data_IF_745065614127
#
_entry.id   IF_745065614127
#
_cell.length_a   1.000
_cell.length_b   1.000
_cell.length_c   1.000
_cell.angle_alpha   90.00
_cell.angle_beta   90.00
_cell.angle_gamma   90.00
#
_symmetry.space_group_name_H-M   'P 1'
#
loop_
_entity.id
_entity.type
_entity.pdbx_description
1 polymer ?
#
# COMPACT_ATOMS: atom_id res chain seq x y z
N UNK A 1 -13.21 -3.99 9.82
CA UNK A 1 -12.07 -4.45 8.83
C UNK A 1 -11.88 -5.48 8.19
N UNK A 2 -12.66 -6.40 9.18
CA UNK A 2 -13.41 -7.82 9.25
C UNK A 2 -13.81 -8.65 7.86
N UNK A 3 -14.83 -7.65 7.58
CA UNK A 3 -15.68 -7.78 6.72
C UNK A 3 -15.31 -7.67 5.32
N UNK A 4 -14.38 -6.20 5.61
CA UNK A 4 -13.38 -6.07 4.04
C UNK A 4 -12.50 -7.39 4.24
N UNK A 5 -11.54 -7.63 5.14
CA UNK A 5 -10.81 -8.28 4.70
C UNK A 5 -11.95 -10.06 4.39
N UNK A 6 -13.02 -10.45 4.75
CA UNK A 6 -13.43 -11.69 4.30
C UNK A 6 -14.10 -11.72 3.02
N UNK A 7 -14.37 -10.18 2.27
CA UNK A 7 -14.22 -9.81 0.79
C UNK A 7 -13.42 -10.55 0.15
N UNK A 8 -12.37 -9.82 0.25
CA UNK A 8 -11.07 -9.33 -0.32
C UNK A 8 -10.24 -10.96 -0.63
N UNK A 9 -10.10 -12.43 0.94
CA UNK A 9 -10.25 -13.34 0.52
C UNK A 9 -10.63 -14.25 -0.12
N UNK A 10 -11.30 -13.70 -0.70
CA UNK A 10 -11.95 -14.33 -2.17
C UNK A 10 -11.76 -14.59 -3.58
N UNK A 11 -10.89 -12.90 -3.49
CA UNK A 11 -10.55 -12.68 -4.83
C UNK A 11 -8.80 -13.32 -5.16
N UNK A 12 -8.70 -12.80 -6.57
CA UNK A 12 -7.63 -13.34 -6.86
C UNK A 12 -6.00 -12.21 -6.10
N UNK A 13 -5.12 -12.35 -5.94
CA UNK A 13 -4.06 -11.48 -5.19
C UNK A 13 -3.92 -10.35 -5.87
N UNK A 14 -4.18 -10.02 -7.34
CA UNK A 14 -3.76 -8.55 -7.75
C UNK A 14 -5.32 -7.47 -7.72
N UNK A 15 -6.67 -8.09 -7.90
CA UNK A 15 -7.97 -7.78 -7.45
C UNK A 15 -8.27 -7.70 -6.11
N UNK A 16 -7.43 -8.13 -5.05
CA UNK A 16 -7.65 -7.74 -3.86
C UNK A 16 -6.66 -6.41 -3.63
N UNK A 17 -5.45 -6.67 -3.72
CA UNK A 17 -4.22 -5.33 -3.77
C UNK A 17 -5.39 -4.10 -3.75
N UNK A 18 -5.98 -3.82 -5.40
CA UNK A 18 -6.36 -3.13 -5.67
C UNK A 18 -7.48 -2.46 -5.18
N UNK A 19 -8.35 -3.79 -4.51
CA UNK A 19 -9.65 -2.86 -3.56
C UNK A 19 -8.86 -2.75 -2.14
N UNK A 20 -7.82 -3.39 -1.79
CA UNK A 20 -7.39 -2.39 -0.38
C UNK A 20 -7.13 -1.56 -0.76
N UNK A 21 -6.71 -1.38 -1.68
CA UNK A 21 -6.18 0.60 -1.97
C UNK A 21 -7.40 1.27 -2.08
N UNK A 22 -8.48 0.90 -2.72
CA UNK A 22 -9.70 1.56 -2.88
C UNK A 22 -10.04 1.80 -1.94
N UNK A 23 -10.39 0.99 -0.49
CA UNK A 23 -11.24 1.13 0.48
C UNK A 23 -10.41 1.54 1.80
N UNK A 24 -8.88 1.71 1.66
CA UNK A 24 -7.84 2.48 2.21
C UNK A 24 -8.11 3.63 1.83
N UNK A 25 -8.14 4.65 0.53
CA UNK A 25 -8.19 5.77 0.01
C UNK A 25 -9.72 6.61 0.35
N UNK A 26 -10.75 5.75 0.26
CA UNK A 26 -12.55 5.93 0.99
C UNK A 26 -12.22 6.35 2.68
N UNK A 27 -11.21 5.38 3.38
CA UNK A 27 -11.04 5.00 5.06
C UNK A 27 -10.14 6.58 4.96
N UNK A 28 -8.98 6.96 4.49
CA UNK A 28 -8.10 7.64 4.61
C UNK A 28 -8.93 9.21 4.16
N UNK A 29 -9.47 9.09 2.83
CA UNK A 29 -10.23 10.59 2.50
C UNK A 29 -11.47 11.03 3.31
N UNK A 30 -12.17 10.20 4.35
CA UNK A 30 -12.95 9.93 5.15
C UNK A 30 -12.26 10.69 6.48
N UNK A 31 -11.28 10.23 6.73
CA UNK A 31 -10.44 10.45 8.14
C UNK A 31 -9.98 12.11 8.03
N UNK A 32 -9.38 11.96 7.09
CA UNK A 32 -8.35 13.70 6.77
C UNK A 32 -10.01 14.98 6.49
N UNK A 33 -11.20 14.72 6.49
CA UNK A 33 -12.20 15.49 6.18
C UNK A 33 -12.65 15.65 8.09
N UNK A 34 -12.90 14.66 9.02
CA UNK A 34 -12.63 14.56 10.02
C UNK A 34 -11.73 15.09 11.41
N UNK A 35 -11.68 16.30 11.60
CA UNK A 35 -10.26 16.52 12.28
C UNK A 35 -10.59 16.44 13.66
N UNK A 36 -9.66 16.05 14.70
CA UNK A 36 -7.93 15.85 14.02
C UNK A 36 -7.15 15.15 15.35
N UNK A 37 -7.76 13.36 15.31
CA UNK A 37 -7.18 12.38 16.05
C UNK A 37 -7.10 11.08 15.03
N UNK A 38 -5.49 11.35 14.23
CA UNK A 38 -5.94 9.72 13.45
C UNK A 38 -5.18 8.51 14.60
N UNK A 39 -5.96 8.03 15.04
CA UNK A 39 -6.09 7.15 15.53
C UNK A 39 -5.61 6.02 14.68
N UNK A 40 -4.18 5.95 14.63
CA UNK A 40 -3.70 4.84 14.00
C UNK A 40 -4.25 3.64 14.05
N UNK A 41 -4.99 3.30 13.44
CA UNK A 41 -6.00 1.89 13.52
C UNK A 41 -4.82 0.82 12.89
N UNK A 42 -4.31 0.04 13.40
CA UNK A 42 -3.40 -1.74 12.69
C UNK A 42 -4.48 -1.93 11.59
N UNK A 43 -5.29 -1.73 11.35
CA UNK A 43 -6.34 -2.30 10.47
C UNK A 43 -6.37 -2.12 9.25
N UNK A 44 -5.24 -0.81 8.89
CA UNK A 44 -5.23 -0.60 7.73
C UNK A 44 -3.73 -1.39 7.26
N UNK A 45 -3.30 -0.92 8.04
CA UNK A 45 -1.38 -1.61 7.99
C UNK A 45 -1.88 -3.26 8.00
N UNK A 46 -2.82 -4.41 8.71
CA UNK A 46 -2.81 -5.39 8.44
C UNK A 46 -3.33 -5.97 6.78
N UNK A 47 -4.18 -5.10 6.61
CA UNK A 47 -4.76 -5.36 5.01
C UNK A 47 -3.76 -5.23 4.06
N UNK A 48 -2.45 -4.10 4.51
CA UNK A 48 -1.37 -3.86 3.20
C UNK A 48 -0.48 -5.17 3.33
N UNK A 49 -0.39 -5.40 4.77
CA UNK A 49 0.65 -6.41 5.07
C UNK A 49 0.04 -7.83 4.06
N UNK A 50 -1.32 -8.17 4.49
CA UNK A 50 -2.00 -9.25 3.88
C UNK A 50 -2.10 -9.60 2.69
N UNK A 51 -2.34 -8.24 2.04
CA UNK A 51 -3.08 -8.32 0.19
C UNK A 51 -1.91 -7.64 -0.24
N UNK A 52 -1.48 -7.08 -0.02
CA UNK A 52 -0.13 -5.92 -1.22
C UNK A 52 1.22 -6.91 -0.74
N UNK A 53 1.97 -7.00 0.50
CA UNK A 53 3.13 -7.48 0.95
C UNK A 53 3.01 -9.29 0.68
N UNK A 54 1.68 -9.90 0.71
CA UNK A 54 1.67 -11.22 0.94
C UNK A 54 2.34 -11.82 2.12
N UNK A 55 2.09 -11.32 3.10
CA UNK A 55 2.39 -12.08 4.51
C UNK A 55 1.03 -12.10 5.27
N UNK A 56 0.89 -14.10 5.65
CA UNK A 56 0.02 -14.17 5.91
C UNK A 56 -0.27 -13.70 7.14
N UNK A 57 -1.56 -13.42 8.06
CA UNK A 57 -2.25 -13.07 9.46
C UNK A 57 -1.90 -14.73 9.74
N UNK A 58 -2.30 -15.74 9.35
CA UNK A 58 -2.18 -17.20 10.10
C UNK A 58 -0.90 -18.02 10.44
N UNK A 59 -0.72 -17.82 11.06
CA UNK A 59 0.93 -18.29 12.15
C UNK A 59 0.28 -19.80 11.12
N UNK A 60 1.42 -20.18 10.50
CA UNK A 60 1.35 -21.56 9.59
C UNK A 60 1.37 -21.49 8.42
N UNK A 61 0.42 -20.24 7.93
CA UNK A 61 -0.08 -19.94 6.22
C UNK A 61 1.07 -19.65 5.39
N UNK A 62 1.59 -20.33 4.51
CA UNK A 62 2.79 -20.02 3.58
C UNK A 62 2.67 -18.61 2.66
N UNK A 63 3.31 -17.96 2.39
CA UNK A 63 3.86 -16.54 2.22
C UNK A 63 3.09 -17.04 0.39
N UNK A 64 2.18 -16.49 -0.10
CA UNK A 64 1.84 -16.77 -1.96
C UNK A 64 2.71 -15.75 -2.43
N UNK A 65 3.82 -15.79 -2.65
CA UNK A 65 4.79 -15.19 -3.48
C UNK A 65 4.06 -15.03 -4.98
N UNK A 66 4.03 -13.57 -5.29
CA UNK A 66 3.63 -13.03 -7.01
C UNK A 66 4.68 -13.81 -7.29
N UNK A 67 4.40 -14.31 -9.08
CA UNK A 67 5.36 -14.43 -9.72
C UNK A 67 5.48 -12.85 -10.75
N UNK A 68 6.67 -12.67 -11.04
CA UNK A 68 6.92 -11.79 -11.88
C UNK A 68 6.12 -10.85 -13.16
N UNK A 69 5.34 -11.34 -13.22
CA UNK A 69 4.30 -10.92 -13.88
C UNK A 69 3.23 -10.07 -13.16
N UNK A 70 3.16 -10.73 -12.22
CA UNK A 70 1.80 -10.54 -10.88
C UNK A 70 2.51 -8.85 -10.47
N UNK A 71 3.75 -9.41 -10.24
CA UNK A 71 4.74 -8.47 -9.15
C UNK A 71 5.02 -6.99 -10.27
N UNK A 72 4.63 -6.95 -11.83
CA UNK A 72 4.81 -6.15 -12.37
C UNK A 72 3.28 -5.22 -12.56
N UNK A 73 2.17 -6.05 -12.60
CA UNK A 73 1.03 -5.35 -12.62
C UNK A 73 0.44 -4.80 -11.22
N UNK A 74 1.17 -5.58 -9.91
CA UNK A 74 1.01 -4.85 -8.88
C UNK A 74 1.46 -3.28 -8.70
N UNK A 75 2.75 -3.31 -9.42
CA UNK A 75 3.54 -2.02 -9.50
C UNK A 75 2.84 -0.81 -10.15
N UNK A 76 2.34 -1.29 -11.85
CA UNK A 76 1.29 -0.72 -12.65
C UNK A 76 -0.11 0.00 -11.57
N UNK A 77 -0.72 -1.07 -11.10
CA UNK A 77 -1.79 -0.76 -10.38
C UNK A 77 -1.61 0.15 -8.90
N UNK A 78 -0.48 0.08 -8.23
CA UNK A 78 0.05 1.03 -7.77
C UNK A 78 0.37 2.61 -7.97
N UNK A 79 1.28 2.30 -9.45
CA UNK A 79 1.37 3.46 -9.96
C UNK A 79 0.16 4.17 -10.30
N UNK A 80 -0.82 3.90 -10.82
CA UNK A 80 -2.12 4.17 -11.40
C UNK A 80 -3.21 4.98 -10.57
N UNK A 81 -2.64 4.05 -9.62
CA UNK A 81 -3.84 4.53 -7.90
C UNK A 81 -3.15 5.98 -7.70
N UNK A 82 -1.64 5.85 -7.18
CA UNK A 82 -1.19 7.05 -7.03
C UNK A 82 -1.50 8.59 -7.75
N UNK A 83 -1.52 8.03 -9.46
CA UNK A 83 -1.74 9.08 -10.27
C UNK A 83 -2.72 9.40 -10.11
N UNK A 84 -3.91 8.65 -10.04
CA UNK A 84 -5.31 9.32 -10.33
C UNK A 84 -6.17 9.65 -9.39
N UNK A 85 -4.96 9.76 -7.50
CA UNK A 85 -6.11 9.67 -6.75
C UNK A 85 -5.14 11.53 -6.47
N UNK A 86 -6.29 12.74 -6.35
CA UNK A 86 -6.47 13.92 -6.57
C UNK A 86 -5.74 14.65 -5.10
N UNK A 87 -5.89 14.19 -4.27
CA UNK A 87 -5.93 14.50 -3.06
C UNK A 87 -4.34 14.36 -2.24
N UNK A 88 -3.95 15.71 -2.45
CA UNK A 88 -1.88 15.36 -2.13
C UNK A 88 -1.52 14.33 -0.64
N UNK A 89 -2.80 14.74 0.35
CA UNK A 89 -2.76 14.38 1.83
C UNK A 89 -3.13 12.85 2.25
N UNK A 90 -3.57 12.57 1.19
CA UNK A 90 -4.58 11.37 0.90
C UNK A 90 -3.40 9.82 -0.01
N UNK A 91 -2.91 10.88 -0.78
CA UNK A 91 -1.18 10.25 -1.62
C UNK A 91 -0.22 9.69 -0.54
N UNK A 92 -0.14 10.67 0.58
CA UNK A 92 0.89 10.91 1.52
C UNK A 92 0.71 10.03 2.42
N UNK A 93 -0.42 9.83 3.08
CA UNK A 93 -0.80 9.20 4.46
C UNK A 93 -0.85 7.46 4.09
N UNK A 94 -1.29 7.08 2.46
CA UNK A 94 -1.22 5.82 1.96
C UNK A 94 0.10 5.14 1.84
N UNK A 95 0.71 6.32 1.22
CA UNK A 95 2.66 5.74 0.86
C UNK A 95 3.16 5.71 2.33
N UNK A 96 2.84 6.57 3.30
CA UNK A 96 3.13 6.26 4.27
C UNK A 96 2.61 4.79 5.26
N UNK A 97 1.40 4.30 4.71
CA UNK A 97 0.93 3.49 5.20
C UNK A 97 1.45 1.72 4.69
N UNK A 98 1.98 2.07 3.59
CA UNK A 98 2.50 1.17 2.79
C UNK A 98 3.83 0.90 3.59
N UNK A 99 4.66 1.83 3.10
CA UNK A 99 6.07 1.94 3.81
C UNK A 99 6.76 2.29 4.50
N UNK A 100 5.83 2.93 5.79
CA UNK A 100 6.68 3.38 7.09
C UNK A 100 7.38 1.82 7.67
N UNK A 101 8.40 1.76 8.05
CA UNK A 101 8.97 0.69 8.84
C UNK A 101 8.03 -0.04 10.02
N UNK A 102 7.67 -1.37 10.32
CA UNK A 102 6.80 -1.77 11.49
C UNK A 102 7.50 -2.14 12.79
N UNK A 103 8.95 -2.85 11.98
CA UNK A 103 9.79 -3.29 13.38
C UNK A 103 9.84 -5.02 13.13
N UNK A 104 9.55 -5.22 11.84
CA UNK A 104 8.86 -6.79 11.45
C UNK A 104 9.72 -7.38 10.29
N UNK A 105 9.53 -8.63 9.76
CA UNK A 105 10.41 -9.10 8.96
C UNK A 105 9.88 -9.18 7.39
N UNK A 106 8.65 -8.35 7.35
CA UNK A 106 8.18 -7.63 6.10
C UNK A 106 8.94 -6.52 5.53
N UNK A 107 9.53 -5.74 7.14
CA UNK A 107 10.12 -4.84 6.25
C UNK A 107 11.30 -4.40 4.98
N UNK A 108 11.91 -5.83 5.30
CA UNK A 108 12.79 -6.38 3.80
C UNK A 108 11.96 -6.41 2.37
N UNK A 109 10.56 -6.76 2.82
CA UNK A 109 9.98 -6.86 1.60
C UNK A 109 9.05 -5.53 0.90
N UNK A 110 8.74 -4.93 2.51
CA UNK A 110 8.66 -3.33 1.60
C UNK A 110 9.41 -2.47 1.26
N UNK A 111 10.08 -2.50 2.00
CA UNK A 111 11.79 -1.67 1.07
C UNK A 111 12.26 -2.37 -0.56
N UNK A 112 12.04 -3.53 -0.58
CA UNK A 112 12.00 -4.32 -2.03
C UNK A 112 11.13 -3.87 -2.84
N UNK A 113 9.58 -3.86 -2.62
CA UNK A 113 8.90 -3.13 -3.44
C UNK A 113 8.83 -1.91 -3.45
N UNK A 114 9.38 -0.89 -2.15
CA UNK A 114 9.56 0.71 -2.84
C UNK A 114 10.63 1.01 -3.74
N UNK A 115 11.63 0.09 -3.64
CA UNK A 115 13.18 0.38 -4.56
C UNK A 115 12.19 0.12 -5.88
N UNK A 116 11.39 -0.93 -6.37
CA UNK A 116 10.80 -1.45 -7.90
C UNK A 116 9.57 -0.48 -8.12
N UNK A 117 9.26 -0.29 -7.03
CA UNK A 117 7.63 1.04 -7.56
C UNK A 117 8.63 2.37 -8.00
N UNK A 118 9.81 2.87 -7.06
CA UNK A 118 9.93 4.29 -7.48
C UNK A 118 10.93 4.45 -8.74
N UNK A 119 11.44 2.62 -9.08
CA UNK A 119 12.15 2.98 -10.45
C UNK A 119 11.19 2.39 -11.53
N UNK A 120 9.94 1.96 -11.33
CA UNK A 120 9.56 1.96 -12.11
C UNK A 120 8.35 3.22 -12.55
N UNK A 121 8.11 4.04 -11.65
CA UNK A 121 7.75 5.54 -11.58
C UNK A 121 9.00 6.40 -12.02
N UNK A 122 10.06 6.42 -11.78
CA UNK A 122 11.03 7.30 -12.66
C UNK A 122 10.89 6.26 -13.96
N UNK A 123 10.81 5.32 -14.62
CA UNK A 123 10.77 4.83 -16.42
C UNK A 123 9.29 5.25 -16.94
N UNK A 124 8.14 5.50 -15.86
CA UNK A 124 6.97 5.77 -16.77
C UNK A 124 6.34 7.19 -16.56
N UNK A 125 7.70 7.47 -15.79
CA UNK A 125 7.42 9.36 -15.26
C UNK A 125 5.90 9.61 -14.23
N UNK A 126 5.84 8.84 -13.27
CA UNK A 126 4.74 9.07 -12.22
C UNK A 126 5.42 9.82 -11.35
N UNK A 127 4.96 10.77 -11.89
CA UNK A 127 5.68 12.46 -10.70
C UNK A 127 4.90 11.86 -9.57
N UNK A 128 3.43 11.75 -9.32
CA UNK A 128 2.73 11.93 -7.88
C UNK A 128 3.63 10.65 -7.05
N UNK A 129 4.15 9.70 -7.69
CA UNK A 129 4.98 8.68 -6.68
C UNK A 129 6.21 9.15 -6.32
N UNK A 130 6.84 9.40 -7.20
CA UNK A 130 8.43 10.61 -6.74
C UNK A 130 7.89 11.49 -6.02
N UNK A 131 7.16 12.45 -5.95
CA UNK A 131 6.60 12.97 -4.60
C UNK A 131 6.70 12.65 -3.63
N UNK A 132 5.52 11.42 -3.56
CA UNK A 132 5.30 10.67 -2.21
C UNK A 132 6.56 10.18 -1.71
N UNK A 133 7.75 9.68 -2.35
CA UNK A 133 8.53 8.76 -2.06
C UNK A 133 9.60 10.31 -1.40
N UNK A 134 9.56 11.25 -2.34
CA UNK A 134 10.56 12.36 -1.72
C UNK A 134 10.02 12.84 -0.65
N UNK A 135 9.02 13.14 -0.33
CA UNK A 135 8.19 13.70 1.17
C UNK A 135 8.55 12.88 2.52
N UNK A 136 8.14 11.38 2.29
CA UNK A 136 8.58 10.42 2.80
C UNK A 136 10.03 10.21 3.45
N UNK A 137 10.86 10.42 2.15
CA UNK A 137 12.18 10.16 2.86
C UNK A 137 12.47 11.89 3.51
N UNK A 138 12.10 12.75 3.16
CA UNK A 138 12.48 14.07 4.19
C UNK A 138 11.89 13.85 5.46
N UNK A 139 10.82 12.79 5.92
CA UNK A 139 10.38 12.61 7.15
C UNK A 139 11.38 11.83 8.15
N UNK A 140 11.94 11.27 7.15
CA UNK A 140 12.63 9.92 7.96
C UNK A 140 14.43 10.86 8.12
N UNK A 141 14.70 11.59 7.54
CA UNK A 141 16.35 12.25 7.41
C UNK A 141 15.65 13.37 8.17
#
# INVERSE_FOLDING_TARGET
>A
MSDIRHSLLRRDALSAAKEVLYHLDIYFSSQLQSAPLPIVDKGPVELLEEFVFQVPKERGAQPKRLNSLQELQLLEIMCNYFQEQTKDSVRQIIFSSLFSPQGNKADDSRMSLLGKLVSMAVAVCRIPVLECAASWLQVLL
#
